data_IF_939433636725
#
_entry.id   IF_939433636725
#
_cell.length_a   1.000
_cell.length_b   1.000
_cell.length_c   1.000
_cell.angle_alpha   90.00
_cell.angle_beta   90.00
_cell.angle_gamma   90.00
#
_symmetry.space_group_name_H-M   'P 1'
#
loop_
_entity.id
_entity.type
_entity.pdbx_description
1 polymer ?
#
# COMPACT_ATOMS: atom_id res chain seq x y z
N UNK A 1 22.22 25.56 -0.24
CA UNK A 1 21.05 25.38 -1.26
C UNK A 1 20.18 24.45 -0.55
N UNK A 2 18.76 25.07 0.30
CA UNK A 2 18.14 23.74 0.78
C UNK A 2 17.23 23.06 -0.53
N UNK A 3 17.26 21.47 -0.64
CA UNK A 3 16.68 20.66 -1.67
C UNK A 3 15.89 20.03 -1.03
N UNK A 4 14.30 20.28 -1.42
CA UNK A 4 12.91 19.51 -1.02
C UNK A 4 12.78 18.38 -2.60
N UNK A 5 12.91 17.20 -1.67
CA UNK A 5 12.80 15.79 -2.37
C UNK A 5 11.22 15.02 -2.55
N UNK A 6 10.85 15.03 -3.62
CA UNK A 6 8.93 14.31 -3.61
C UNK A 6 9.30 13.12 -4.31
N UNK A 7 8.91 11.63 -3.66
CA UNK A 7 8.89 10.88 -4.18
C UNK A 7 7.70 10.64 -4.48
N UNK A 8 7.41 9.94 -5.83
CA UNK A 8 6.28 8.56 -6.48
C UNK A 8 6.31 7.50 -6.25
N UNK A 9 6.16 6.74 -5.34
CA UNK A 9 6.52 5.88 -5.16
C UNK A 9 5.56 4.47 -5.84
N UNK A 10 6.04 3.84 -6.63
CA UNK A 10 5.73 2.87 -6.79
C UNK A 10 6.31 1.14 -6.93
N UNK A 11 5.95 0.15 -7.36
CA UNK A 11 6.43 -1.33 -6.42
C UNK A 11 8.09 -1.47 -7.44
N UNK A 12 8.52 -1.13 -8.07
CA UNK A 12 9.69 -1.71 -8.45
C UNK A 12 10.81 -0.15 -8.84
N UNK A 13 10.12 0.85 -8.61
CA UNK A 13 10.89 2.55 -8.95
C UNK A 13 10.25 3.41 -8.76
N UNK A 14 10.96 4.37 -8.15
CA UNK A 14 10.51 5.76 -7.41
C UNK A 14 10.69 6.88 -8.33
N UNK A 15 9.80 7.11 -8.62
CA UNK A 15 10.38 8.58 -9.50
C UNK A 15 10.10 9.94 -8.46
N UNK A 16 11.20 10.47 -8.98
CA UNK A 16 12.26 11.40 -8.03
C UNK A 16 11.71 13.10 -8.16
N UNK A 17 11.29 13.75 -7.80
CA UNK A 17 12.36 15.60 -8.35
C UNK A 17 12.64 16.46 -7.34
N UNK A 18 13.65 16.30 -7.19
CA UNK A 18 14.15 17.26 -6.28
C UNK A 18 13.76 19.08 -6.86
N UNK A 19 13.27 19.79 -5.92
CA UNK A 19 13.44 21.49 -5.95
C UNK A 19 13.94 21.95 -4.91
N UNK A 20 14.34 22.54 -5.23
CA UNK A 20 15.53 24.06 -4.55
C UNK A 20 14.83 24.62 -3.91
N UNK A 21 14.91 25.53 -2.90
CA UNK A 21 14.30 26.62 -1.69
C UNK A 21 13.84 27.94 -2.55
N UNK A 22 14.44 27.73 -3.90
CA UNK A 22 13.45 29.16 -4.71
C UNK A 22 12.46 28.27 -5.53
N UNK A 23 11.77 26.83 -5.40
CA UNK A 23 11.21 26.83 -6.17
C UNK A 23 11.07 25.65 -7.33
N UNK A 24 12.77 26.04 -7.48
CA UNK A 24 12.67 25.23 -8.84
C UNK A 24 13.03 24.07 -9.16
N UNK A 25 13.03 23.58 -10.39
CA UNK A 25 13.21 22.10 -10.48
C UNK A 25 14.70 21.64 -10.82
N UNK A 26 15.49 21.06 -9.85
CA UNK A 26 17.21 20.72 -9.75
C UNK A 26 17.26 19.30 -10.56
N UNK A 27 16.21 18.26 -10.34
CA UNK A 27 17.03 17.11 -11.27
C UNK A 27 15.32 16.33 -11.06
N UNK A 28 15.46 15.45 -12.22
CA UNK A 28 14.26 14.60 -11.62
C UNK A 28 14.94 13.31 -12.23
N UNK A 29 14.67 12.24 -11.72
CA UNK A 29 15.32 10.91 -11.88
C UNK A 29 14.11 9.70 -11.71
N UNK A 30 14.50 8.39 -12.11
CA UNK A 30 13.82 7.38 -11.51
C UNK A 30 14.79 6.28 -10.86
N UNK A 31 14.66 6.17 -9.43
CA UNK A 31 15.34 5.34 -8.36
C UNK A 31 15.19 4.11 -7.91
N UNK A 32 15.49 2.72 -8.01
CA UNK A 32 14.38 1.85 -7.85
C UNK A 32 14.25 2.03 -5.95
N UNK A 33 12.81 1.36 -5.77
CA UNK A 33 11.85 1.44 -4.65
C UNK A 33 13.00 0.78 -3.53
N UNK A 34 14.07 1.00 -3.21
CA UNK A 34 15.00 0.77 -2.44
C UNK A 34 14.95 1.54 -1.28
N UNK A 35 14.73 1.41 0.28
CA UNK A 35 15.78 2.51 0.85
C UNK A 35 17.37 2.78 0.72
N UNK A 36 18.29 1.74 0.47
CA UNK A 36 19.48 2.05 0.06
C UNK A 36 19.65 2.80 -1.17
N UNK A 37 19.18 2.53 -2.28
CA UNK A 37 19.49 3.55 -3.40
C UNK A 37 18.48 4.79 -3.31
N UNK A 38 17.83 5.22 -2.73
CA UNK A 38 17.24 6.43 -2.74
C UNK A 38 17.79 7.13 -1.33
N UNK A 39 18.47 6.77 -0.12
CA UNK A 39 19.29 6.92 0.60
C UNK A 39 21.20 7.82 -0.28
N UNK A 40 21.19 6.63 -0.89
CA UNK A 40 22.65 7.08 -1.64
C UNK A 40 22.20 7.90 -3.00
N UNK A 41 21.08 8.01 -3.61
CA UNK A 41 20.91 8.72 -4.77
C UNK A 41 20.56 10.74 -3.73
N UNK A 42 20.04 10.71 -2.51
CA UNK A 42 19.84 11.54 -1.86
C UNK A 42 21.46 12.06 -1.39
N UNK A 43 22.06 11.57 -1.25
CA UNK A 43 23.14 12.00 -0.61
C UNK A 43 24.21 12.27 -1.41
N UNK A 44 24.02 11.91 -2.82
CA UNK A 44 24.84 12.36 -3.91
C UNK A 44 24.48 13.38 -4.58
N UNK A 45 23.56 14.57 -3.58
CA UNK A 45 22.90 15.97 -4.23
C UNK A 45 23.72 16.98 -3.71
N UNK A 46 24.09 17.91 -4.77
CA UNK A 46 25.12 19.00 -3.90
C UNK A 46 24.01 19.95 -3.43
N UNK A 47 23.39 19.85 -2.17
CA UNK A 47 23.00 20.91 -1.51
C UNK A 47 22.51 20.38 0.18
N UNK A 48 22.00 20.89 0.96
CA UNK A 48 21.25 20.59 2.37
C UNK A 48 20.17 19.64 1.26
N UNK A 49 19.42 18.32 2.03
CA UNK A 49 18.77 17.52 2.05
C UNK A 49 17.67 18.72 3.20
N UNK A 50 16.82 19.40 3.11
CA UNK A 50 15.86 19.79 3.92
C UNK A 50 14.43 19.16 4.45
N UNK A 51 14.23 18.05 3.61
CA UNK A 51 13.04 16.95 3.64
C UNK A 51 13.21 16.34 2.00
N UNK A 52 12.19 14.70 2.98
CA UNK A 52 11.72 14.35 1.99
C UNK A 52 10.69 13.80 1.99
N UNK A 53 9.57 13.57 1.26
CA UNK A 53 8.45 13.51 1.31
C UNK A 53 8.04 12.56 0.27
N UNK A 54 6.97 11.79 0.71
CA UNK A 54 5.83 10.64 -0.06
C UNK A 54 4.66 10.86 0.06
N UNK A 55 3.95 10.13 -0.76
CA UNK A 55 2.65 9.98 -0.10
C UNK A 55 2.35 8.08 0.75
N UNK A 56 1.48 8.17 1.57
CA UNK A 56 1.38 7.46 2.43
C UNK A 56 0.81 6.04 1.96
N UNK A 57 1.33 4.99 1.31
CA UNK A 57 1.34 4.08 0.52
C UNK A 57 1.82 2.93 1.15
N UNK A 58 1.43 1.52 -0.24
CA UNK A 58 2.23 0.15 0.63
C UNK A 58 3.98 0.22 1.50
N UNK A 59 4.50 0.96 0.45
CA UNK A 59 6.10 0.74 0.96
C UNK A 59 6.54 1.92 1.70
N UNK A 60 5.33 3.11 1.64
CA UNK A 60 6.17 4.33 2.40
C UNK A 60 6.46 3.91 3.93
N UNK A 61 6.19 3.29 4.56
CA UNK A 61 6.50 2.54 5.75
C UNK A 61 8.28 2.62 6.43
N UNK A 62 8.27 1.19 4.98
CA UNK A 62 9.40 0.99 5.39
C UNK A 62 10.41 1.77 4.62
N UNK A 63 10.61 2.49 3.67
CA UNK A 63 10.81 3.40 3.18
C UNK A 63 11.35 4.32 3.88
N UNK A 64 10.02 4.90 4.57
CA UNK A 64 10.22 6.00 5.86
C UNK A 64 11.32 5.52 6.16
N UNK A 65 11.12 4.61 7.32
CA UNK A 65 12.18 3.85 8.34
C UNK A 65 14.05 3.79 8.04
N UNK A 66 13.40 3.54 6.61
CA UNK A 66 15.41 3.20 6.22
C UNK A 66 15.58 4.48 5.71
N UNK A 67 15.42 5.34 5.25
CA UNK A 67 15.66 6.71 4.69
C UNK A 67 16.00 7.40 6.75
N UNK A 68 14.98 7.12 7.18
CA UNK A 68 15.18 8.31 8.57
C UNK A 68 16.37 7.54 9.35
N UNK A 69 16.78 6.03 9.16
CA UNK A 69 17.67 5.01 9.83
C UNK A 69 18.84 6.00 8.98
N UNK A 70 18.88 6.39 7.81
CA UNK A 70 20.24 6.99 7.09
C UNK A 70 20.42 8.10 7.83
N UNK A 71 19.41 8.88 8.69
CA UNK A 71 19.86 10.35 9.19
C UNK A 71 19.21 11.68 8.46
N UNK A 72 18.12 11.16 7.41
CA UNK A 72 17.13 12.04 6.45
C UNK A 72 15.93 12.21 7.03
N UNK A 73 15.54 13.66 7.06
CA UNK A 73 14.08 14.22 7.45
C UNK A 73 13.19 13.88 5.97
N UNK A 74 12.23 12.86 7.07
CA UNK A 74 11.60 11.69 6.03
C UNK A 74 9.78 12.57 6.51
N UNK A 75 8.80 13.23 5.69
CA UNK A 75 7.55 13.12 5.57
C UNK A 75 6.62 12.07 4.72
N UNK A 76 5.48 11.38 5.79
CA UNK A 76 4.71 10.92 5.49
C UNK A 76 3.63 11.81 4.77
N UNK A 77 2.97 11.77 3.51
CA UNK A 77 1.97 12.81 3.55
C UNK A 77 0.64 12.47 3.07
N UNK A 78 -0.40 12.62 3.92
CA UNK A 78 -1.98 12.44 3.78
C UNK A 78 -2.49 11.97 2.05
N UNK A 79 -2.47 10.99 1.58
CA UNK A 79 -2.96 10.74 0.79
C UNK A 79 -4.20 11.64 0.05
N UNK A 80 -5.20 11.92 0.65
CA UNK A 80 -6.31 12.41 0.15
C UNK A 80 -5.96 14.07 -0.52
N UNK A 81 -5.38 14.54 0.73
CA UNK A 81 -4.63 15.89 0.35
C UNK A 81 -3.41 16.14 -0.86
N UNK A 82 -2.82 15.15 -0.58
CA UNK A 82 -1.61 14.64 -2.27
C UNK A 82 -2.85 14.56 -3.12
N UNK A 83 -3.78 13.91 -3.41
CA UNK A 83 -4.52 13.50 -4.55
C UNK A 83 -5.13 14.65 -5.19
N UNK A 84 -5.83 15.81 -4.20
CA UNK A 84 -6.10 16.86 -4.27
C UNK A 84 -5.98 17.97 -4.63
N UNK A 85 -4.41 18.04 -4.44
CA UNK A 85 -3.55 18.91 -4.94
C UNK A 85 -2.93 18.82 -6.29
N UNK A 86 -2.70 17.33 -6.46
CA UNK A 86 -2.18 16.85 -8.16
C UNK A 86 -3.06 16.85 -8.91
N UNK A 87 -4.65 16.64 -8.94
CA UNK A 87 -5.99 16.67 -9.54
C UNK A 87 -5.84 18.00 -10.12
N UNK A 88 -5.35 19.22 -9.75
CA UNK A 88 -5.13 20.24 -10.32
C UNK A 88 -4.30 20.60 -11.66
N UNK A 89 -3.56 19.61 -11.69
CA UNK A 89 -2.41 19.31 -12.63
C UNK A 89 -2.88 19.07 -13.98
N UNK A 90 -2.86 19.48 -14.93
CA UNK A 90 -3.45 18.94 -16.34
C UNK A 90 -3.02 17.13 -16.94
N UNK A 91 -2.30 17.27 -16.83
CA UNK A 91 -1.77 15.87 -17.00
C UNK A 91 -1.00 15.06 -15.92
N UNK A 92 -1.52 14.06 -16.15
CA UNK A 92 -0.99 12.97 -14.60
C UNK A 92 0.44 12.66 -15.13
N UNK A 93 1.06 11.84 -14.54
CA UNK A 93 2.29 11.30 -14.63
C UNK A 93 3.40 10.91 -13.39
N UNK A 94 4.16 9.49 -13.19
CA UNK A 94 4.28 9.87 -11.67
C UNK A 94 5.40 10.67 -11.72
N UNK A 95 6.39 11.14 -13.00
CA UNK A 95 7.37 12.50 -12.87
C UNK A 95 6.66 13.27 -12.19
N UNK A 96 5.30 14.15 -12.66
CA UNK A 96 4.56 15.47 -12.04
C UNK A 96 4.05 14.74 -10.41
N UNK A 97 3.84 13.44 -10.56
CA UNK A 97 3.13 13.40 -9.18
C UNK A 97 4.08 13.59 -8.12
N UNK A 98 5.53 13.43 -8.29
CA UNK A 98 7.07 13.47 -7.53
C UNK A 98 7.38 14.90 -7.40
N UNK A 99 7.18 15.90 -8.65
CA UNK A 99 6.97 17.37 -8.92
C UNK A 99 6.04 17.87 -7.10
N UNK A 100 5.04 17.70 -8.29
CA UNK A 100 3.86 18.12 -6.81
C UNK A 100 4.11 17.73 -5.22
N UNK A 101 4.75 16.72 -5.37
CA UNK A 101 4.80 16.11 -3.58
C UNK A 101 6.12 16.87 -3.07
N UNK A 102 7.22 17.35 -4.26
CA UNK A 102 8.22 18.04 -3.84
C UNK A 102 7.91 19.66 -3.62
N UNK A 103 6.75 19.93 -4.40
CA UNK A 103 6.59 21.47 -4.09
C UNK A 103 5.22 21.81 -2.92
N UNK A 104 5.08 20.63 -2.77
CA UNK A 104 3.86 20.49 -1.24
C UNK A 104 4.84 20.91 -0.43
N UNK A 105 5.80 20.13 -0.14
CA UNK A 105 7.31 20.00 0.94
C UNK A 105 7.87 21.56 0.55
N UNK A 106 8.35 21.86 -0.01
CA UNK A 106 8.95 23.13 -0.78
C UNK A 106 7.91 24.08 0.17
N UNK A 107 6.19 24.30 -0.54
CA UNK A 107 5.35 25.18 0.36
C UNK A 107 4.97 24.85 1.90
N UNK A 108 5.29 23.90 2.58
CA UNK A 108 4.81 23.33 3.72
C UNK A 108 3.31 23.31 3.97
N UNK A 109 2.89 22.96 2.71
CA UNK A 109 1.53 22.81 2.52
C UNK A 109 0.74 21.28 2.57
N UNK A 110 1.44 20.51 3.33
CA UNK A 110 0.63 19.42 3.44
C UNK A 110 0.54 18.58 5.17
N UNK A 111 -0.28 17.53 4.82
CA UNK A 111 -0.20 17.10 6.26
C UNK A 111 0.34 15.73 6.53
N UNK A 112 1.10 15.99 7.65
CA UNK A 112 1.80 14.87 8.05
C UNK A 112 1.50 13.74 8.62
N UNK A 113 1.24 12.68 8.21
CA UNK A 113 0.68 10.97 8.40
C UNK A 113 1.73 10.46 9.34
N UNK A 114 1.27 9.93 10.66
CA UNK A 114 1.89 9.30 11.81
C UNK A 114 2.42 7.69 11.25
N UNK A 115 4.28 7.50 11.05
CA UNK A 115 4.28 6.33 10.75
C UNK A 115 4.42 5.65 11.80
N UNK A 116 3.80 4.82 11.81
CA UNK A 116 3.35 3.46 12.41
C UNK A 116 4.84 2.44 12.86
N UNK A 117 5.09 1.96 14.20
CA UNK A 117 5.91 1.26 15.18
C UNK A 117 5.83 -0.27 13.90
N UNK A 118 6.97 -1.13 13.68
CA UNK A 118 7.29 -1.77 13.65
C UNK A 118 6.05 -3.36 13.89
N UNK A 119 5.75 -2.84 15.24
CA UNK A 119 5.00 -3.87 15.84
C UNK A 119 3.64 -3.57 15.58
N UNK A 120 3.12 -2.46 15.73
CA UNK A 120 1.79 -2.17 15.21
C UNK A 120 1.54 -2.70 13.63
N UNK A 121 2.28 -2.91 12.85
CA UNK A 121 2.38 -2.96 11.12
C UNK A 121 2.27 -4.32 11.57
N UNK A 122 2.95 -5.67 12.36
CA UNK A 122 3.41 -6.87 12.41
C UNK A 122 1.72 -6.87 13.27
N UNK A 123 1.47 -6.89 13.77
CA UNK A 123 -0.23 -7.05 14.32
C UNK A 123 -1.67 -6.84 13.22
N UNK A 124 -1.14 -5.55 12.59
CA UNK A 124 -2.33 -5.10 11.65
C UNK A 124 -2.07 -6.01 10.04
N UNK A 125 -0.99 -6.42 10.06
CA UNK A 125 -0.99 -7.46 9.20
C UNK A 125 -1.19 -9.02 9.71
N UNK A 126 -1.71 -9.48 10.51
CA UNK A 126 -1.70 -10.77 10.96
C UNK A 126 -2.92 -10.53 11.45
N UNK A 127 -3.90 -9.58 11.74
CA UNK A 127 -5.37 -9.28 11.39
C UNK A 127 -5.94 -8.95 10.30
N UNK A 128 -5.40 -8.46 9.07
CA UNK A 128 -5.75 -8.58 8.05
C UNK A 128 -5.14 -9.82 7.43
N UNK A 129 -4.58 -10.63 7.53
CA UNK A 129 -4.09 -11.98 6.88
C UNK A 129 -5.54 -12.69 7.40
N UNK A 130 -5.71 -13.11 9.04
CA UNK A 130 -6.90 -13.32 9.71
C UNK A 130 -8.39 -13.32 9.09
N UNK A 131 -8.31 -11.97 8.95
CA UNK A 131 -9.67 -11.67 8.29
C UNK A 131 -9.78 -12.07 6.95
N UNK A 132 -9.37 -12.01 6.05
CA UNK A 132 -8.46 -13.37 4.67
C UNK A 132 -8.95 -13.97 4.46
N UNK A 133 -8.34 -14.92 5.33
CA UNK A 133 -8.70 -16.44 5.44
C UNK A 133 -10.27 -16.56 6.11
N UNK A 134 -10.81 -15.94 6.36
CA UNK A 134 -12.38 -16.15 7.28
C UNK A 134 -12.92 -15.52 6.09
N UNK A 135 -12.67 -14.61 5.12
CA UNK A 135 -13.68 -14.33 3.79
C UNK A 135 -13.38 -15.06 2.99
N UNK A 136 -12.26 -15.73 2.78
CA UNK A 136 -11.86 -16.78 1.81
C UNK A 136 -13.00 -18.21 2.19
N UNK A 137 -12.72 -18.49 3.57
CA UNK A 137 -13.80 -19.89 4.18
C UNK A 137 -15.65 -19.73 3.95
N UNK A 138 -16.11 -18.29 4.21
CA UNK A 138 -16.96 -17.83 3.92
C UNK A 138 -17.55 -18.11 2.48
N UNK A 139 -16.72 -17.15 1.46
CA UNK A 139 -16.75 -17.59 -0.16
C UNK A 139 -17.18 -19.17 -0.72
N UNK A 140 -16.10 -20.05 0.51
CA UNK A 140 -16.11 -21.15 -0.22
C UNK A 140 -17.26 -21.81 0.67
N UNK A 141 -18.54 -21.65 1.82
CA UNK A 141 -19.44 -22.31 2.28
C UNK A 141 -20.33 -21.47 1.36
N UNK A 142 -20.19 -20.48 0.92
CA UNK A 142 -21.43 -19.84 -0.03
C UNK A 142 -21.62 -20.29 -1.09
N UNK A 143 -20.38 -20.73 -1.84
CA UNK A 143 -20.38 -21.35 -3.23
C UNK A 143 -20.92 -22.86 -3.00
N UNK A 144 -20.08 -23.71 -2.02
CA UNK A 144 -20.27 -25.11 -2.10
C UNK A 144 -22.12 -24.86 -1.79
N UNK A 145 -22.43 -24.18 -0.66
CA UNK A 145 -24.19 -23.76 -0.70
C UNK A 145 -24.79 -23.48 -2.36
N UNK A 146 -24.23 -22.87 -2.97
CA UNK A 146 -24.95 -22.13 -4.45
C UNK A 146 -25.63 -23.54 -5.12
N UNK A 147 -23.89 -24.57 -5.14
CA UNK A 147 -23.47 -25.82 -5.80
C UNK A 147 -24.70 -26.93 -5.78
N UNK A 148 -24.91 -26.90 -4.22
CA UNK A 148 -26.05 -27.74 -3.82
C UNK A 148 -27.21 -27.84 -4.13
N UNK A 149 -27.41 -26.94 -4.24
CA UNK A 149 -28.96 -26.26 -4.26
C UNK A 149 -29.78 -26.67 -5.71
N UNK A 150 -28.40 -26.49 -6.89
CA UNK A 150 -28.91 -27.05 -8.31
C UNK A 150 -29.38 -28.63 -8.44
N UNK A 151 -29.04 -29.22 -7.24
CA UNK A 151 -29.08 -30.87 -6.73
C UNK A 151 -30.30 -31.03 -5.83
N UNK A 152 -31.22 -30.00 -5.54
CA UNK A 152 -32.21 -29.94 -4.21
C UNK A 152 -31.33 -30.02 -2.86
N UNK A 153 -30.70 -30.16 -2.89
CA UNK A 153 -29.47 -30.17 -1.09
C UNK A 153 -29.32 -28.86 -1.34
N UNK A 154 -30.18 -28.86 0.35
CA UNK A 154 -29.92 -28.24 1.12
C UNK A 154 -29.51 -28.23 2.34
N UNK A 155 -28.47 -27.22 2.72
CA UNK A 155 -27.90 -27.54 3.87
C UNK A 155 -28.37 -26.78 4.90
N UNK A 156 -28.93 -25.76 4.89
CA UNK A 156 -29.58 -24.65 5.99
C UNK A 156 -28.98 -24.19 6.91
N UNK A 157 -29.43 -23.82 7.74
CA UNK A 157 -28.69 -23.39 8.82
C UNK A 157 -27.95 -24.04 10.20
N UNK A 158 -26.49 -23.77 9.93
CA UNK A 158 -25.64 -24.56 10.57
C UNK A 158 -24.59 -24.21 11.63
N UNK A 159 -24.24 -24.45 12.81
CA UNK A 159 -23.14 -24.14 13.73
C UNK A 159 -21.64 -24.56 12.45
N UNK A 160 -20.99 -23.15 12.10
CA UNK A 160 -19.53 -23.67 11.60
C UNK A 160 -18.75 -24.37 11.55
N UNK A 161 -18.99 -24.92 12.44
CA UNK A 161 -18.09 -26.61 12.88
C UNK A 161 -18.70 -27.77 12.87
N UNK A 162 -20.09 -27.51 12.33
CA UNK A 162 -20.46 -28.73 11.72
C UNK A 162 -20.48 -28.21 9.83
N UNK A 163 -20.24 -27.39 9.55
CA UNK A 163 -20.93 -27.25 7.98
C UNK A 163 -20.14 -28.55 7.04
N UNK A 164 -19.18 -28.51 7.48
CA UNK A 164 -18.06 -29.88 6.37
C UNK A 164 -18.74 -31.33 6.78
N UNK A 165 -19.05 -31.52 7.89
CA UNK A 165 -19.89 -32.83 8.43
C UNK A 165 -21.37 -33.36 7.64
N UNK A 166 -22.00 -32.15 7.53
CA UNK A 166 -23.23 -31.67 7.10
C UNK A 166 -23.36 -31.65 5.35
N UNK A 167 -22.29 -31.07 4.57
CA UNK A 167 -22.04 -31.45 3.59
C UNK A 167 -22.01 -32.88 2.99
N UNK A 168 -20.99 -33.64 3.48
CA UNK A 168 -20.92 -35.00 3.54
C UNK A 168 -21.93 -35.92 3.45
N UNK A 169 -22.32 -35.80 4.41
CA UNK A 169 -23.76 -36.49 5.26
C UNK A 169 -25.28 -36.04 3.85
N UNK A 170 -24.74 -34.64 3.21
CA UNK A 170 -25.96 -34.77 1.99
C UNK A 170 -25.36 -35.20 0.98
N UNK A 171 -24.25 -35.11 0.29
CA UNK A 171 -23.49 -35.96 -0.79
C UNK A 171 -23.50 -37.15 -0.70
N UNK A 172 -23.52 -37.81 0.02
CA UNK A 172 -22.80 -39.38 0.42
C UNK A 172 -23.62 -40.45 -0.11
N UNK A 173 -24.41 -39.90 -0.87
CA UNK A 173 -25.35 -40.94 -2.38
C UNK A 173 -24.41 -40.65 -3.80
N UNK A 174 -23.80 -39.40 -3.61
CA UNK A 174 -23.61 -39.17 -5.46
C UNK A 174 -21.78 -38.93 -5.50
N UNK A 175 -21.16 -39.56 -5.58
CA UNK A 175 -19.72 -39.91 -5.61
C UNK A 175 -18.86 -38.54 -6.33
N UNK A 176 -19.66 -37.83 -7.34
CA UNK A 176 -19.28 -36.78 -8.26
C UNK A 176 -19.15 -35.97 -6.98
N UNK A 177 -20.35 -35.70 -6.26
CA UNK A 177 -20.47 -34.39 -5.40
C UNK A 177 -19.25 -34.57 -4.11
N UNK A 178 -19.31 -35.74 -3.85
CA UNK A 178 -18.39 -36.20 -2.31
C UNK A 178 -17.27 -35.42 -3.59
N UNK A 179 -16.50 -36.45 -4.27
CA UNK A 179 -15.34 -35.52 -4.84
C UNK A 179 -15.28 -33.91 -5.22
N UNK A 180 -16.33 -33.03 -5.32
CA UNK A 180 -16.79 -31.76 -5.38
C UNK A 180 -16.61 -30.82 -3.93
N UNK A 181 -16.94 -31.64 -2.77
CA UNK A 181 -17.09 -30.91 -1.60
C UNK A 181 -15.72 -31.13 -0.77
#
# INVERSE_FOLDING_TARGET
MKLFIGLDVSLAKTAVCIVSEHGKIVKEAEVGSDPAALTQFALEQQGEIAMIGMEAGPLSQWLHRGLTEAGLEVVLMETRQVKGALKAMPIKTDRRDAEGIARLLHLGWFRPVHCKSVSAQEIRALLGARKSIQQGVIALEMSLRGLLRNFGLKVGAIFKGRFDARIQEQVASNTTLVAAT
#
